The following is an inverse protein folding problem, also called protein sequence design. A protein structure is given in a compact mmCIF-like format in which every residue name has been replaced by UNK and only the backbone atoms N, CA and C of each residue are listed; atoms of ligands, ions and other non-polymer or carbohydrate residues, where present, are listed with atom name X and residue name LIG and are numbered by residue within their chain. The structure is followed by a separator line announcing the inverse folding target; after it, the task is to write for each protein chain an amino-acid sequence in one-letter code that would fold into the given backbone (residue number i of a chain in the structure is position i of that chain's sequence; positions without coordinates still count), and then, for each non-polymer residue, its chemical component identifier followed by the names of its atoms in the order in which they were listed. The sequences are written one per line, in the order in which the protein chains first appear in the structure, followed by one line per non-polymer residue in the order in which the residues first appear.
data_IF_371637845309
#
_entry.id   IF_371637845309
#
_cell.length_a   1.000
_cell.length_b   1.000
_cell.length_c   1.000
_cell.angle_alpha   90.00
_cell.angle_beta   90.00
_cell.angle_gamma   90.00
#
_symmetry.space_group_name_H-M   'P 1'
#
loop_
_entity.id
_entity.type
_entity.pdbx_description
1 polymer ?
#
# COMPACT_ATOMS: atom_id res chain seq x y z
N UNK A 1 -3.44 -1.28 -20.40
CA UNK A 1 -4.69 -2.45 -20.29
C UNK A 1 -4.23 -3.39 -18.70
N UNK A 2 -4.63 -2.91 -18.12
CA UNK A 2 -4.74 -3.49 -16.96
C UNK A 2 -5.60 -4.27 -16.34
N UNK A 3 -5.26 -5.66 -16.34
CA UNK A 3 -6.11 -6.71 -15.97
C UNK A 3 -6.49 -6.61 -14.54
N UNK A 4 -7.45 -6.37 -14.01
CA UNK A 4 -7.95 -7.22 -12.85
C UNK A 4 -8.07 -8.43 -12.83
N UNK A 5 -6.73 -8.92 -11.86
CA UNK A 5 -6.52 -10.49 -11.58
C UNK A 5 -7.28 -10.98 -10.74
N UNK A 6 -8.63 -11.94 -11.27
CA UNK A 6 -9.20 -12.36 -10.38
C UNK A 6 -8.38 -13.59 -9.95
N UNK A 7 -7.45 -13.44 -8.81
CA UNK A 7 -7.07 -14.66 -8.26
C UNK A 7 -8.26 -15.46 -7.30
N UNK A 8 -8.91 -16.30 -7.86
CA UNK A 8 -9.44 -17.12 -7.08
C UNK A 8 -8.47 -18.09 -5.91
N UNK A 9 -8.19 -17.56 -5.10
CA UNK A 9 -8.11 -18.41 -3.94
C UNK A 9 -8.97 -20.06 -3.67
N UNK A 10 -7.70 -21.12 -4.68
CA UNK A 10 -8.26 -22.16 -4.51
C UNK A 10 -7.97 -22.54 -2.96
N UNK A 11 -8.81 -22.56 -1.71
CA UNK A 11 -8.22 -23.59 -0.72
C UNK A 11 -9.34 -24.82 -0.92
N UNK A 12 -8.57 -26.24 -1.13
CA UNK A 12 -9.17 -26.93 -1.20
C UNK A 12 -10.09 -28.00 0.05
N UNK A 13 -11.43 -28.11 -0.67
CA UNK A 13 -11.86 -28.47 0.41
C UNK A 13 -13.61 -27.31 1.09
N UNK A 14 -13.56 -25.96 0.10
CA UNK A 14 -14.85 -25.54 0.52
C UNK A 14 -15.44 -25.38 -0.96
N UNK A 15 -16.27 -26.02 -0.95
CA UNK A 15 -17.59 -26.14 -1.99
C UNK A 15 -18.92 -25.15 -1.96
N UNK A 16 -18.32 -24.18 -1.18
CA UNK A 16 -19.86 -23.54 -0.39
C UNK A 16 -19.34 -21.80 -0.11
N UNK A 17 -18.69 -21.36 -1.44
CA UNK A 17 -18.98 -19.86 -1.90
C UNK A 17 -19.19 -19.32 -3.20
N UNK A 18 -20.12 -18.70 -3.92
CA UNK A 18 -19.56 -18.06 -5.40
C UNK A 18 -19.02 -17.09 -4.98
N UNK A 19 -19.01 -16.36 -3.78
CA UNK A 19 -17.86 -14.95 -4.19
C UNK A 19 -17.27 -15.35 -2.40
N UNK A 20 -15.71 -15.88 -2.78
CA UNK A 20 -14.89 -15.93 -1.32
C UNK A 20 -14.91 -14.53 -1.17
N UNK A 21 -14.93 -14.35 0.44
CA UNK A 21 -14.61 -13.38 1.30
C UNK A 21 -12.92 -12.95 1.34
N UNK A 22 -12.71 -11.29 0.57
CA UNK A 22 -11.37 -11.63 0.39
C UNK A 22 -10.84 -10.50 1.22
N UNK A 23 -10.16 -10.71 2.07
CA UNK A 23 -9.27 -9.81 3.08
C UNK A 23 -8.28 -8.90 2.60
N UNK A 24 -8.13 -7.89 3.69
CA UNK A 24 -7.32 -6.94 3.19
C UNK A 24 -6.34 -6.99 4.69
N UNK A 25 -5.41 -6.87 5.17
CA UNK A 25 -4.39 -5.94 6.28
C UNK A 25 -4.30 -5.29 6.34
N UNK A 26 -4.07 -3.94 7.36
CA UNK A 26 -3.33 -2.87 7.62
C UNK A 26 -1.93 -3.13 8.58
N UNK A 27 -2.24 -4.28 8.71
CA UNK A 27 -0.98 -4.47 10.04
C UNK A 27 0.57 -4.03 9.68
N UNK A 28 1.21 -3.82 7.97
CA UNK A 28 2.62 -3.35 8.25
C UNK A 28 2.38 -1.88 7.93
N UNK A 29 1.43 -1.26 7.87
CA UNK A 29 1.04 0.20 7.82
C UNK A 29 0.72 0.93 9.17
N UNK A 30 -0.71 0.43 9.09
CA UNK A 30 -1.70 1.31 10.26
C UNK A 30 -1.08 1.33 11.70
N UNK A 31 -1.03 0.01 11.92
CA UNK A 31 -0.31 -0.59 13.26
C UNK A 31 0.60 0.34 13.83
N UNK A 32 1.89 0.15 13.09
CA UNK A 32 3.18 1.01 13.32
C UNK A 32 2.86 2.25 12.93
N UNK A 33 2.06 2.92 12.07
CA UNK A 33 1.92 4.25 12.26
C UNK A 33 0.91 4.77 13.86
N UNK A 34 0.31 4.13 14.09
CA UNK A 34 -0.95 4.07 15.33
C UNK A 34 -0.21 4.34 16.35
N UNK A 35 0.82 2.86 16.52
CA UNK A 35 1.48 2.83 17.98
C UNK A 35 3.08 3.11 17.76
N UNK A 36 3.68 3.47 17.23
CA UNK A 36 4.83 3.39 16.97
C UNK A 36 5.61 5.28 16.27
N UNK A 37 4.36 5.94 16.13
CA UNK A 37 4.58 7.15 15.35
C UNK A 37 5.13 7.12 14.02
N UNK A 38 4.63 5.78 13.40
CA UNK A 38 5.32 5.61 11.60
C UNK A 38 7.01 4.98 11.72
N UNK A 39 7.36 4.76 13.01
CA UNK A 39 8.47 4.54 13.09
C UNK A 39 9.26 3.17 13.36
N UNK A 40 8.55 2.12 12.80
CA UNK A 40 8.97 0.72 12.68
C UNK A 40 10.48 0.59 11.49
N UNK A 41 11.18 0.21 11.41
CA UNK A 41 12.07 -0.04 11.08
C UNK A 41 11.81 -1.39 9.94
N UNK A 42 12.58 -0.96 8.59
CA UNK A 42 11.93 -2.31 7.62
C UNK A 42 12.58 -3.81 8.20
N UNK A 43 14.31 -3.49 8.78
CA UNK A 43 14.37 -4.62 9.31
C UNK A 43 13.80 -5.46 10.16
N UNK A 44 12.72 -4.50 11.03
CA UNK A 44 11.83 -5.36 11.66
C UNK A 44 10.58 -5.57 11.86
N UNK A 45 10.44 -5.81 10.50
CA UNK A 45 9.16 -5.57 9.32
C UNK A 45 9.51 -6.84 8.65
N UNK A 46 10.48 -6.87 7.71
CA UNK A 46 10.89 -8.21 7.30
C UNK A 46 10.59 -9.70 7.24
N UNK A 47 10.99 -10.06 9.00
CA UNK A 47 10.69 -11.23 9.34
C UNK A 47 9.55 -11.45 9.32
N UNK A 48 8.25 -10.76 9.45
CA UNK A 48 7.22 -11.24 9.99
C UNK A 48 6.31 -10.89 8.60
N UNK A 49 7.11 -9.89 7.73
CA UNK A 49 6.02 -9.94 6.15
C UNK A 49 6.39 -11.50 5.19
N UNK A 50 7.30 -11.89 5.29
CA UNK A 50 7.09 -13.36 4.81
C UNK A 50 6.21 -14.86 5.50
N UNK A 51 6.53 -14.41 6.60
CA UNK A 51 5.05 -14.94 6.97
C UNK A 51 3.36 -14.17 7.13
N UNK A 52 3.24 -12.88 6.77
CA UNK A 52 2.23 -12.64 6.36
C UNK A 52 1.85 -13.25 4.91
N UNK A 53 2.95 -13.42 4.04
CA UNK A 53 2.69 -13.49 2.85
C UNK A 53 2.04 -14.79 2.40
N UNK A 54 2.16 -15.80 3.27
CA UNK A 54 2.09 -16.94 3.29
C UNK A 54 0.26 -17.07 3.58
N UNK A 55 -0.56 -16.53 4.54
CA UNK A 55 -1.80 -16.37 4.95
C UNK A 55 -2.59 -15.99 3.58
N UNK A 56 -2.51 -15.53 2.91
CA UNK A 56 -3.07 -15.51 1.54
C UNK A 56 -4.05 -14.54 1.61
N UNK A 57 -3.78 -13.27 2.06
CA UNK A 57 -4.38 -12.37 1.68
C UNK A 57 -4.58 -11.67 0.45
N UNK A 58 -5.94 -10.74 0.49
CA UNK A 58 -6.02 -10.13 -1.28
C UNK A 58 -4.87 -9.18 -1.18
N UNK A 59 -5.32 -8.28 0.19
CA UNK A 59 -3.67 -7.08 0.15
C UNK A 59 -3.34 -7.44 1.37
N UNK A 60 -1.98 -6.67 1.41
CA UNK A 60 -1.59 -6.11 2.69
C UNK A 60 -1.09 -5.08 2.51
N UNK A 61 -1.99 -3.82 3.62
CA UNK A 61 -1.54 -2.45 3.48
C UNK A 61 0.15 -2.41 3.68
N UNK A 62 0.99 -1.95 3.47
CA UNK A 62 2.62 -1.74 3.84
C UNK A 62 3.03 -0.38 3.83
N UNK A 63 2.18 0.39 2.83
CA UNK A 63 3.29 1.93 2.97
C UNK A 63 1.95 2.76 2.71
N UNK A 64 2.49 4.11 2.43
CA UNK A 64 1.23 5.31 2.42
C UNK A 64 2.18 6.71 2.68
N UNK A 65 1.91 8.12 2.79
CA UNK A 65 2.57 8.99 2.59
C UNK A 65 3.21 9.24 3.85
N UNK A 66 2.86 8.75 5.40
CA UNK A 66 3.32 9.13 6.39
C UNK A 66 4.46 8.43 6.33
N UNK A 67 4.63 7.10 5.94
CA UNK A 67 5.96 6.44 5.46
C UNK A 67 6.87 7.10 5.03
N UNK A 68 6.35 6.91 3.73
CA UNK A 68 7.45 7.73 3.24
C UNK A 68 7.94 9.11 4.02
N UNK A 69 7.49 9.96 4.19
CA UNK A 69 7.91 11.32 5.43
C UNK A 69 8.46 10.64 6.45
N UNK A 70 8.15 9.66 6.81
CA UNK A 70 8.60 9.31 8.34
C UNK A 70 10.24 8.38 8.26
N UNK A 71 10.66 7.75 7.21
CA UNK A 71 11.45 6.95 6.39
C UNK A 71 12.70 7.65 6.59
N UNK A 72 12.51 9.13 5.63
CA UNK A 72 13.53 10.40 5.04
C UNK A 72 13.70 10.91 6.65
N UNK A 73 12.76 11.53 7.41
CA UNK A 73 12.93 12.56 8.66
C UNK A 73 13.29 11.76 9.96
N UNK A 74 13.05 10.20 10.05
CA UNK A 74 13.50 9.84 11.08
C UNK A 74 14.09 8.53 10.95
N UNK A 75 14.03 7.86 10.03
CA UNK A 75 14.81 6.49 10.27
C UNK A 75 15.80 6.55 9.39
N UNK A 76 16.25 6.95 8.48
CA UNK A 76 17.01 7.44 7.33
C UNK A 76 17.21 6.09 6.70
N UNK A 77 16.15 6.15 6.20
CA UNK A 77 15.74 4.96 5.18
C UNK A 77 15.47 5.58 3.79
N UNK A 78 15.78 4.96 2.99
CA UNK A 78 15.24 4.97 1.44
C UNK A 78 13.64 4.37 1.25
N UNK A 79 12.81 5.71 1.10
CA UNK A 79 11.28 5.23 0.82
C UNK A 79 10.98 3.62 -0.24
N UNK A 80 11.76 4.08 -1.17
CA UNK A 80 11.52 3.23 -2.29
C UNK A 80 12.18 1.95 -2.11
N UNK A 81 13.33 2.06 -1.49
CA UNK A 81 14.53 0.41 -0.93
C UNK A 81 13.34 0.06 0.21
N UNK A 82 12.67 0.41 0.43
CA UNK A 82 11.75 -0.38 1.78
C UNK A 82 11.02 -0.80 1.04
N UNK A 83 10.27 -0.24 -0.09
CA UNK A 83 8.58 -0.51 -0.38
C UNK A 83 9.39 -1.88 -1.17
N UNK A 84 10.70 -1.80 -2.24
CA UNK A 84 11.11 -2.93 -2.77
C UNK A 84 11.38 -3.99 -1.96
N UNK A 85 12.14 -4.09 -0.88
CA UNK A 85 12.23 -4.91 0.12
C UNK A 85 11.37 -5.93 0.54
N UNK A 86 9.64 -5.10 1.00
CA UNK A 86 8.88 -6.05 1.25
C UNK A 86 8.26 -6.42 -0.26
N UNK A 87 7.98 -5.61 -1.44
CA UNK A 87 7.70 -6.51 -2.83
C UNK A 87 8.62 -8.03 -2.50
N UNK A 88 10.09 -8.00 -2.28
CA UNK A 88 10.81 -9.29 -2.36
C UNK A 88 10.23 -10.29 -1.45
N UNK A 89 9.90 -9.59 0.11
CA UNK A 89 9.32 -10.49 1.17
C UNK A 89 8.29 -10.90 0.84
N UNK A 90 7.32 -10.45 -0.18
CA UNK A 90 5.87 -10.81 -0.38
C UNK A 90 5.59 -11.19 -1.44
N UNK A 91 6.24 -11.67 -2.13
CA UNK A 91 6.19 -11.78 -3.45
C UNK A 91 4.85 -12.61 -4.45
N UNK A 92 3.68 -13.32 -3.29
CA UNK A 92 2.45 -13.79 -3.22
C UNK A 92 1.61 -12.26 -3.04
N UNK A 93 1.60 -11.32 -2.11
CA UNK A 93 0.55 -10.97 -1.70
C UNK A 93 0.52 -9.48 -2.10
N UNK A 94 -0.13 -8.99 -2.77
CA UNK A 94 -0.50 -7.52 -3.23
C UNK A 94 -0.13 -6.44 -2.70
N UNK A 95 0.56 -5.46 -2.38
CA UNK A 95 0.69 -4.93 -1.49
C UNK A 95 -0.16 -3.45 -1.57
N UNK A 96 -0.59 -2.78 -1.12
CA UNK A 96 -1.43 -2.13 -1.04
C UNK A 96 -0.71 -0.78 -0.09
N UNK A 97 -1.56 0.63 -0.08
CA UNK A 97 -1.06 1.92 0.17
C UNK A 97 -1.93 2.48 0.77
N UNK A 98 -1.91 3.67 1.38
CA UNK A 98 -3.15 4.43 1.71
C UNK A 98 -2.55 5.94 1.00
N UNK A 99 -2.99 6.49 0.19
CA UNK A 99 -2.67 7.38 -0.79
C UNK A 99 -3.70 8.60 -0.30
N UNK A 100 -3.41 9.42 0.31
CA UNK A 100 -4.12 10.92 0.71
C UNK A 100 -4.58 11.80 -0.60
N UNK A 101 -5.16 11.43 -1.68
CA UNK A 101 -5.27 12.41 -2.48
C UNK A 101 -4.01 13.26 -3.10
N UNK A 102 -4.75 14.69 -2.86
CA UNK A 102 -3.61 15.77 -3.44
C UNK A 102 -2.77 16.35 -2.83
N UNK A 103 -3.18 15.44 -1.33
CA UNK A 103 -1.96 16.00 -0.25
C UNK A 103 -0.87 14.74 -0.15
N UNK A 104 -0.94 13.28 -1.06
CA UNK A 104 -0.09 12.27 -1.10
C UNK A 104 0.72 12.17 0.17
N UNK A 105 1.94 12.22 0.00
CA UNK A 105 2.79 12.31 1.21
C UNK A 105 2.87 13.05 2.05
N UNK A 106 2.19 14.55 1.86
CA UNK A 106 2.44 15.74 2.76
C UNK A 106 1.46 16.37 3.44
N UNK A 107 1.96 17.39 3.95
CA UNK A 107 0.43 18.41 4.26
C UNK A 107 -0.19 19.65 4.03
N UNK A 108 0.32 19.79 2.38
CA UNK A 108 -0.05 20.53 1.56
C UNK A 108 -0.63 19.68 0.43
N UNK A 109 -1.57 20.28 -0.41
CA UNK A 109 -1.60 20.41 -1.85
C UNK A 109 -0.19 20.44 -2.73
N UNK A 110 -0.08 19.46 -3.70
CA UNK A 110 0.77 19.03 -4.34
C UNK A 110 0.14 19.45 -5.78
N UNK A 111 0.73 19.89 -6.23
CA UNK A 111 0.31 20.10 -8.21
C UNK A 111 0.04 18.39 -8.69
N UNK A 112 -0.69 18.71 -9.35
CA UNK A 112 -1.42 17.13 -10.34
C UNK A 112 -0.71 16.01 -10.97
N UNK A 113 0.60 16.92 -11.70
CA UNK A 113 2.03 16.26 -12.45
C UNK A 113 3.16 15.68 -11.16
N UNK A 114 3.01 16.05 -10.21
CA UNK A 114 3.52 15.72 -8.99
C UNK A 114 2.94 14.41 -8.34
N UNK A 115 1.36 14.25 -8.18
CA UNK A 115 0.68 12.94 -7.99
C UNK A 115 0.94 11.84 -8.96
N UNK A 116 0.77 12.56 -9.98
CA UNK A 116 0.60 11.58 -11.30
C UNK A 116 2.31 11.13 -11.42
N UNK A 117 3.24 11.47 -11.01
CA UNK A 117 4.46 10.99 -10.97
C UNK A 117 4.93 10.35 -9.85
N UNK A 118 4.41 10.67 -8.49
CA UNK A 118 4.64 9.95 -7.52
C UNK A 118 3.96 8.93 -7.35
N UNK A 119 2.41 8.61 -8.03
CA UNK A 119 1.37 7.20 -8.10
C UNK A 119 2.46 6.03 -9.22
N UNK A 120 2.76 6.71 -10.44
CA UNK A 120 3.91 6.04 -11.56
C UNK A 120 5.22 5.59 -10.63
N UNK A 121 5.80 6.25 -9.37
CA UNK A 121 6.91 5.55 -8.98
C UNK A 121 6.14 4.65 -7.61
N UNK A 122 5.43 4.56 -7.22
CA UNK A 122 4.75 3.80 -6.27
C UNK A 122 4.44 2.26 -7.06
N UNK A 123 3.70 2.62 -7.95
CA UNK A 123 3.97 1.21 -9.07
C UNK A 123 4.99 0.98 -9.60
N UNK A 124 5.64 1.51 -9.99
CA UNK A 124 7.45 0.86 -10.71
C UNK A 124 8.04 -0.19 -9.54
N UNK A 125 8.06 0.68 -7.81
CA UNK A 125 8.52 0.02 -6.70
C UNK A 125 7.84 -1.22 -6.28
N UNK A 126 6.80 -1.46 -6.27
CA UNK A 126 6.29 -2.83 -6.39
C UNK A 126 4.57 -2.49 -5.73
N UNK A 127 4.14 -1.40 -5.56
CA UNK A 127 2.79 -0.93 -5.31
C UNK A 127 1.78 -1.31 -6.44
N UNK A 128 0.78 -2.34 -5.73
CA UNK A 128 -0.14 -3.12 -6.20
C UNK A 128 -1.45 -2.35 -6.41
N UNK A 129 -1.88 -1.91 -5.12
CA UNK A 129 -3.22 -1.36 -5.06
C UNK A 129 -3.03 0.02 -4.33
N UNK A 130 -4.05 0.67 -4.87
CA UNK A 130 -4.30 1.74 -3.89
C UNK A 130 -5.33 2.57 -3.46
N UNK A 131 -5.28 2.11 -2.10
CA UNK A 131 -6.43 2.86 -1.35
C UNK A 131 -6.58 4.67 -1.58
N UNK A 132 -7.45 5.04 -1.98
CA UNK A 132 -7.71 6.59 -1.86
C UNK A 132 -8.68 6.80 -1.63
N UNK A 133 -8.08 7.81 -0.51
CA UNK A 133 -9.18 8.71 0.48
C UNK A 133 -8.50 10.31 0.36
N UNK A 134 -9.84 11.01 0.87
CA UNK A 134 -9.79 12.40 1.61
C UNK A 134 -10.63 12.52 2.43
N UNK A 135 -9.75 13.42 3.69
CA UNK A 135 -10.70 13.12 4.95
C UNK A 135 -11.77 13.71 4.88
N UNK A 136 -12.40 14.69 4.20
CA UNK A 136 -13.23 15.37 3.99
C UNK A 136 -14.28 14.45 2.88
N UNK A 137 -14.38 13.42 2.23
CA UNK A 137 -14.21 13.01 1.01
C UNK A 137 -15.41 14.22 -0.46
N UNK A 138 -14.13 14.64 -0.46
CA UNK A 138 -14.20 15.89 -1.54
C UNK A 138 -13.62 15.30 -2.69
N UNK A 139 -14.86 14.60 -3.45
CA UNK A 139 -14.39 13.89 -5.05
C UNK A 139 -13.13 14.66 -5.79
N UNK A 140 -12.84 15.95 -5.77
CA UNK A 140 -12.20 16.96 -6.50
C UNK A 140 -11.05 16.86 -5.98
N UNK A 141 -10.84 16.12 -4.57
CA UNK A 141 -9.49 16.09 -4.04
C UNK A 141 -9.13 14.49 -4.22
N UNK A 142 -9.58 13.97 -5.05
CA UNK A 142 -8.93 12.60 -5.22
C UNK A 142 -9.19 11.84 -6.98
N UNK A 143 -9.42 12.81 -7.56
CA UNK A 143 -9.78 12.47 -8.91
C UNK A 143 -8.40 12.67 -10.09
N UNK A 144 -7.63 13.19 -9.93
CA UNK A 144 -6.21 13.16 -10.48
C UNK A 144 -5.50 11.45 -9.71
N UNK A 145 -5.24 11.16 -8.63
CA UNK A 145 -5.54 9.89 -8.15
C UNK A 145 -5.88 9.15 -8.59
N UNK A 146 -7.12 9.20 -8.91
CA UNK A 146 -8.26 7.93 -9.90
C UNK A 146 -7.67 7.97 -11.03
N UNK A 147 -7.17 9.48 -11.95
CA UNK A 147 -7.20 8.95 -13.15
C UNK A 147 -5.89 7.97 -14.09
N UNK A 148 -4.48 8.78 -12.34
CA UNK A 148 -3.07 8.23 -12.32
C UNK A 148 -2.99 6.70 -12.10
N UNK A 149 -3.94 6.25 -11.09
CA UNK A 149 -4.17 4.96 -11.35
C UNK A 149 -4.46 3.69 -11.85
N UNK A 150 -5.78 4.22 -13.05
CA UNK A 150 -6.11 3.82 -14.10
C UNK A 150 -5.01 3.79 -15.42
#
# INVERSE_FOLDING_TARGET
MFSLVNKACNFPGTQFMANPLLLTDVVLRDAHQSLFATRLRIDDMLPIAAELDKIGYWSLETWGGATFDACIRFLGEDPWERLRKLKLAMPNTPMQMLLRGQNALGYRHYADDVIEKFIERCAINGMDVFRIFDALNDIRNIEVSIKAVK
#
